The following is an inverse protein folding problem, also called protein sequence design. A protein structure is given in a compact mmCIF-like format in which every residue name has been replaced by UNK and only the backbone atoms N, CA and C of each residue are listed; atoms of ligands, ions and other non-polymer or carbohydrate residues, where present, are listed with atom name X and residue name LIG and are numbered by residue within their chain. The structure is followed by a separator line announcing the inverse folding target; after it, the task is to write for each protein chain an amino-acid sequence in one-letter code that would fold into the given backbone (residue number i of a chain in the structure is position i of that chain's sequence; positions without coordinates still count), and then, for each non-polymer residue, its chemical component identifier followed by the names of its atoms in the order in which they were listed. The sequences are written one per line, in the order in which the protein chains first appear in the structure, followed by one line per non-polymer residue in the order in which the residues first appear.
data_IF_441553510383
#
_entry.id   IF_441553510383
#
_cell.length_a   1.000
_cell.length_b   1.000
_cell.length_c   1.000
_cell.angle_alpha   90.00
_cell.angle_beta   90.00
_cell.angle_gamma   90.00
#
_symmetry.space_group_name_H-M   'P 1'
#
loop_
_entity.id
_entity.type
_entity.pdbx_description
1 polymer ?
#
# COMPACT_ATOMS: atom_id res chain seq x y z
N UNK A 1 -8.81 3.02 -23.06
CA UNK A 1 -10.18 3.98 -22.40
C UNK A 1 -10.02 3.48 -21.02
N UNK A 2 -10.35 4.24 -20.14
CA UNK A 2 -10.63 3.95 -18.75
C UNK A 2 -12.05 4.87 -18.35
N UNK A 3 -12.70 4.48 -17.02
CA UNK A 3 -14.25 4.60 -16.51
C UNK A 3 -13.46 5.43 -15.14
N UNK A 4 -13.90 6.21 -15.12
CA UNK A 4 -13.93 6.75 -13.78
C UNK A 4 -14.98 6.67 -13.06
N UNK A 5 -15.44 6.23 -11.84
CA UNK A 5 -16.75 6.49 -11.13
C UNK A 5 -16.22 6.71 -9.97
N UNK A 6 -17.18 7.22 -8.95
CA UNK A 6 -17.42 8.01 -8.07
C UNK A 6 -18.35 7.45 -6.87
N UNK A 7 -17.51 6.44 -5.96
CA UNK A 7 -18.35 6.07 -4.57
C UNK A 7 -19.26 6.58 -4.16
N UNK A 8 -19.73 6.04 -3.39
CA UNK A 8 -20.74 7.49 -2.29
C UNK A 8 -20.16 8.06 -1.30
N UNK A 9 -18.89 7.57 -0.85
CA UNK A 9 -18.07 7.73 -0.31
C UNK A 9 -17.29 8.86 -0.44
N UNK A 10 -17.10 9.26 -1.73
CA UNK A 10 -16.28 10.28 -2.57
C UNK A 10 -14.79 9.63 -2.76
N UNK A 11 -14.70 8.49 -2.47
CA UNK A 11 -13.77 7.51 -3.53
C UNK A 11 -13.32 7.64 -4.79
N UNK A 12 -12.45 8.03 -5.69
CA UNK A 12 -12.95 7.68 -7.08
C UNK A 12 -12.10 6.77 -7.50
N UNK A 13 -12.91 5.59 -8.49
CA UNK A 13 -12.91 4.15 -8.87
C UNK A 13 -11.86 4.96 -10.84
N UNK A 14 -11.04 4.62 -10.44
CA UNK A 14 -10.29 4.72 -12.12
C UNK A 14 -10.28 3.07 -12.92
N UNK A 15 -10.74 2.89 -13.70
CA UNK A 15 -10.28 1.01 -14.30
C UNK A 15 -10.04 1.24 -15.73
N UNK A 16 -9.05 1.04 -16.31
CA UNK A 16 -8.65 0.63 -17.72
C UNK A 16 -8.77 -0.70 -18.09
N UNK A 17 -9.23 -1.05 -18.75
CA UNK A 17 -9.19 -2.73 -19.26
C UNK A 17 -7.90 -2.73 -20.43
N UNK A 18 -7.11 -3.89 -20.09
CA UNK A 18 -5.95 -4.19 -21.14
C UNK A 18 -6.73 -5.84 -21.41
N UNK A 19 -6.81 -5.73 -22.95
CA UNK A 19 -6.90 -7.20 -23.51
C UNK A 19 -6.05 -7.98 -23.47
N UNK A 20 -5.81 -9.09 -23.72
CA UNK A 20 -5.04 -10.04 -23.86
C UNK A 20 -3.86 -10.33 -22.30
N UNK A 21 -3.74 -9.46 -21.42
CA UNK A 21 -3.27 -9.49 -20.17
C UNK A 21 -3.65 -10.32 -18.92
N UNK A 22 -3.36 -11.28 -18.68
CA UNK A 22 -3.29 -12.17 -17.79
C UNK A 22 -2.96 -11.45 -16.20
N UNK A 23 -2.67 -10.48 -16.35
CA UNK A 23 -2.49 -9.27 -14.98
C UNK A 23 -3.02 -8.50 -14.68
N UNK A 24 -3.23 -8.17 -13.33
CA UNK A 24 -4.19 -6.88 -13.16
C UNK A 24 -3.15 -5.84 -11.99
N UNK A 25 -3.20 -4.86 -12.39
CA UNK A 25 -2.50 -3.96 -11.43
C UNK A 25 -3.86 -2.96 -10.61
N UNK A 26 -3.71 -3.19 -9.23
CA UNK A 26 -4.47 -2.15 -8.84
C UNK A 26 -3.67 -1.73 -7.51
N UNK A 27 -3.83 -0.31 -7.52
CA UNK A 27 -3.76 0.64 -6.55
C UNK A 27 -4.20 1.52 -5.64
N UNK A 28 -3.93 1.65 -4.59
CA UNK A 28 -4.84 2.72 -3.52
C UNK A 28 -3.75 4.45 -3.43
N UNK A 29 -5.02 5.27 -4.17
CA UNK A 29 -3.59 6.26 -4.38
C UNK A 29 -3.84 7.19 -2.98
N UNK A 30 -3.27 7.68 -1.99
CA UNK A 30 -3.36 8.87 -1.51
C UNK A 30 -3.31 9.86 -2.14
N UNK A 31 -4.36 10.84 -2.05
CA UNK A 31 -3.31 12.65 -1.94
C UNK A 31 -2.72 12.94 -0.89
N UNK A 32 -1.70 12.67 -0.42
CA UNK A 32 -0.84 13.41 0.79
C UNK A 32 0.74 12.56 0.38
N UNK A 33 1.26 13.57 0.43
CA UNK A 33 2.85 13.23 0.73
C UNK A 33 3.70 14.23 1.35
N UNK A 34 5.03 14.06 1.52
CA UNK A 34 6.00 15.02 2.06
C UNK A 34 6.08 16.40 2.15
N UNK A 35 4.97 16.91 0.84
CA UNK A 35 4.83 18.35 1.21
C UNK A 35 3.35 18.53 1.63
N UNK A 36 2.57 17.67 2.39
CA UNK A 36 1.38 18.15 3.15
C UNK A 36 1.64 18.18 4.75
N UNK A 37 2.70 17.37 4.89
CA UNK A 37 3.21 17.27 6.30
C UNK A 37 3.87 18.18 7.10
N UNK A 38 3.15 18.37 8.12
CA UNK A 38 3.72 19.57 9.20
C UNK A 38 5.12 19.09 9.34
N UNK A 39 5.85 20.13 9.75
CA UNK A 39 7.53 20.08 10.65
C UNK A 39 7.31 19.20 11.60
N UNK A 40 6.22 18.96 12.22
CA UNK A 40 6.68 17.83 13.57
C UNK A 40 6.08 15.98 12.87
N UNK A 41 5.49 16.08 11.97
CA UNK A 41 5.15 14.83 11.34
C UNK A 41 5.89 14.85 9.74
N UNK A 42 6.99 14.99 9.70
CA UNK A 42 8.14 15.07 8.56
C UNK A 42 8.54 13.81 8.39
N UNK A 43 8.08 13.10 7.26
CA UNK A 43 8.54 11.29 7.17
C UNK A 43 7.45 10.56 7.26
N UNK A 44 6.14 11.18 8.05
CA UNK A 44 5.44 10.33 8.69
C UNK A 44 4.39 9.49 7.39
N UNK A 45 4.33 9.60 5.90
CA UNK A 45 4.09 8.97 4.97
C UNK A 45 4.83 8.23 4.43
N UNK A 46 6.06 8.48 4.95
CA UNK A 46 6.92 7.15 4.13
C UNK A 46 7.01 6.46 5.58
N UNK A 47 6.99 6.83 6.64
CA UNK A 47 6.99 5.72 7.89
C UNK A 47 6.08 5.10 7.64
N UNK A 48 4.54 5.36 7.26
CA UNK A 48 3.01 4.87 7.10
C UNK A 48 3.40 3.50 6.13
N UNK A 49 3.97 4.30 5.11
CA UNK A 49 4.70 2.77 3.92
C UNK A 49 4.98 1.81 4.19
N UNK A 50 5.88 1.86 5.33
CA UNK A 50 6.82 0.89 6.01
C UNK A 50 6.19 -0.09 6.81
N UNK A 51 4.94 0.35 7.66
CA UNK A 51 4.28 -0.17 8.54
C UNK A 51 2.97 -1.03 7.85
N UNK A 52 2.40 -0.25 6.96
CA UNK A 52 1.69 -1.12 6.18
C UNK A 52 1.93 -2.77 5.93
N UNK A 53 2.96 -3.35 5.80
CA UNK A 53 3.39 -4.69 5.61
C UNK A 53 3.66 -4.84 6.57
N UNK A 54 3.77 -4.24 8.05
CA UNK A 54 4.09 -5.63 9.25
C UNK A 54 3.11 -6.05 9.96
N UNK A 55 1.53 -5.97 9.71
CA UNK A 55 0.98 -6.74 9.82
C UNK A 55 -0.34 -6.16 9.83
N UNK A 56 -1.47 -6.49 10.07
CA UNK A 56 -3.05 -6.52 10.08
C UNK A 56 -3.55 -6.87 11.53
N UNK A 57 -4.98 -6.89 12.11
CA UNK A 57 -4.87 -7.39 12.79
C UNK A 57 -5.48 -9.05 12.79
N UNK A 58 -5.65 -9.12 11.45
CA UNK A 58 -5.52 -10.37 10.80
C UNK A 58 -4.81 -11.51 10.68
N UNK A 59 -3.53 -10.48 10.20
CA UNK A 59 -2.60 -11.20 9.26
C UNK A 59 -1.70 -10.55 10.09
N UNK A 60 -0.03 -11.32 10.51
CA UNK A 60 1.26 -10.66 10.79
C UNK A 60 1.70 -10.65 8.89
N UNK A 61 2.72 -9.93 9.63
CA UNK A 61 4.17 -9.87 8.51
C UNK A 61 4.29 -10.87 7.38
N UNK A 62 4.49 -11.88 7.93
CA UNK A 62 4.66 -12.83 7.06
C UNK A 62 3.75 -14.09 6.81
N UNK A 63 2.22 -13.53 7.36
CA UNK A 63 1.01 -13.98 6.60
C UNK A 63 0.82 -13.21 5.75
N UNK A 64 0.92 -11.83 5.53
CA UNK A 64 1.06 -11.05 4.18
C UNK A 64 2.19 -11.23 3.01
N UNK A 65 3.38 -11.32 3.31
CA UNK A 65 4.23 -11.87 2.38
C UNK A 65 3.54 -13.29 1.84
N UNK A 66 3.34 -14.20 2.47
CA UNK A 66 3.14 -15.48 1.93
C UNK A 66 1.81 -15.77 1.42
N UNK A 67 0.69 -14.45 1.65
CA UNK A 67 -0.44 -14.39 0.91
C UNK A 67 -0.33 -13.70 -0.63
N UNK A 68 0.76 -12.71 -0.38
CA UNK A 68 1.47 -12.09 -1.71
C UNK A 68 1.71 -12.63 -2.54
N UNK A 69 2.29 -14.09 -2.11
CA UNK A 69 3.26 -14.88 -2.88
C UNK A 69 2.32 -15.42 -3.11
N UNK A 70 1.27 -16.26 -2.61
CA UNK A 70 0.58 -16.98 -3.10
C UNK A 70 -0.51 -16.93 -4.27
N UNK A 71 -0.96 -15.20 -4.04
CA UNK A 71 -1.42 -14.44 -5.49
C UNK A 71 -0.70 -14.80 -6.73
N UNK A 72 0.63 -15.01 -6.80
CA UNK A 72 1.63 -15.08 -7.81
C UNK A 72 1.66 -13.64 -8.48
N UNK A 73 1.41 -12.53 -6.84
CA UNK A 73 1.63 -11.31 -7.27
C UNK A 73 2.90 -10.52 -6.43
N UNK A 74 2.80 -9.42 -6.68
CA UNK A 74 4.13 -8.36 -6.23
C UNK A 74 2.96 -7.28 -5.74
N UNK A 75 3.57 -6.80 -3.95
CA UNK A 75 3.28 -5.77 -4.00
C UNK A 75 4.36 -4.59 -3.54
N UNK A 76 4.10 -3.20 -3.46
CA UNK A 76 5.06 -2.40 -2.82
C UNK A 76 4.20 -1.05 -2.87
N UNK A 77 4.98 0.00 -2.30
CA UNK A 77 4.47 1.33 -2.37
C UNK A 77 5.52 1.92 -2.57
N UNK A 78 5.15 3.31 -2.62
CA UNK A 78 6.11 4.80 -3.00
C UNK A 78 5.12 5.60 -2.12
N UNK A 79 6.05 7.18 -1.61
CA UNK A 79 5.43 7.98 -1.20
C UNK A 79 6.62 9.09 -1.92
N UNK A 80 5.91 10.37 -2.56
CA UNK A 80 6.59 11.04 -2.94
C UNK A 80 6.06 12.54 -2.26
N UNK A 81 6.04 13.92 -3.06
CA UNK A 81 5.91 14.77 -2.18
C UNK A 81 4.32 15.11 -2.75
N UNK A 82 3.84 14.90 -3.31
CA UNK A 82 2.13 15.14 -3.03
C UNK A 82 1.19 13.59 -2.87
N UNK A 83 1.49 12.71 -3.07
CA UNK A 83 1.18 11.68 -2.73
C UNK A 83 1.50 10.17 -2.49
N UNK A 84 1.09 9.24 -2.22
CA UNK A 84 1.46 7.86 -1.69
C UNK A 84 0.55 6.56 -2.54
N UNK A 85 1.25 5.44 -2.73
CA UNK A 85 0.44 4.85 -3.83
C UNK A 85 0.97 3.59 -3.31
N UNK A 86 -0.26 3.19 -2.62
CA UNK A 86 -0.10 1.38 -2.21
C UNK A 86 -0.48 -0.23 -3.47
N UNK A 87 0.33 -0.70 -3.98
CA UNK A 87 0.14 -1.05 -5.07
C UNK A 87 0.10 -2.29 -4.99
N UNK A 88 -0.38 -3.34 -6.32
CA UNK A 88 -0.13 -4.83 -6.23
C UNK A 88 -0.70 -5.26 -7.50
N UNK A 89 0.23 -6.11 -8.24
CA UNK A 89 0.06 -6.65 -9.54
C UNK A 89 -0.05 -8.54 -8.92
N UNK A 90 -1.33 -8.57 -9.70
CA UNK A 90 -1.67 -9.90 -9.38
C UNK A 90 -2.53 -11.14 -10.93
N UNK A 91 -2.41 -11.58 -10.85
CA UNK A 91 -3.24 -12.64 -11.61
C UNK A 91 -4.74 -12.11 -12.02
N UNK A 92 -5.04 -12.47 -12.83
CA UNK A 92 -5.99 -11.95 -13.60
C UNK A 92 -7.62 -12.40 -12.61
N UNK A 93 -7.19 -14.28 -12.56
CA UNK A 93 -7.98 -15.01 -11.38
C UNK A 93 -7.99 -14.78 -9.98
N UNK A 94 -7.15 -13.64 -9.90
CA UNK A 94 -6.66 -13.55 -8.51
C UNK A 94 -7.11 -12.30 -7.71
N UNK A 95 -7.69 -11.60 -8.48
CA UNK A 95 -8.06 -9.86 -8.23
C UNK A 95 -8.64 -9.69 -7.16
N UNK A 96 -9.87 -10.47 -6.66
CA UNK A 96 -10.60 -10.80 -5.59
C UNK A 96 -9.68 -10.70 -4.19
N UNK A 97 -8.96 -11.64 -4.24
CA UNK A 97 -8.04 -12.12 -3.26
C UNK A 97 -7.11 -10.98 -3.22
N UNK A 98 -6.77 -10.25 -4.52
CA UNK A 98 -5.41 -8.89 -3.96
C UNK A 98 -5.87 -7.63 -3.59
N UNK A 99 -7.47 -7.51 -4.32
CA UNK A 99 -8.40 -6.59 -3.56
C UNK A 99 -8.39 -6.96 -2.16
N UNK A 100 -8.98 -7.84 -2.00
CA UNK A 100 -9.26 -7.98 -0.31
C UNK A 100 -8.12 -7.79 0.52
N UNK A 101 -6.57 -8.30 0.61
CA UNK A 101 -5.85 -8.18 1.11
C UNK A 101 -4.93 -6.68 0.97
N UNK A 102 -5.00 -6.19 0.18
CA UNK A 102 -4.66 -4.60 -0.32
C UNK A 102 -5.59 -3.58 0.95
N UNK A 103 -6.57 -3.99 0.80
CA UNK A 103 -7.89 -3.19 1.69
C UNK A 103 -7.42 -3.82 3.23
N UNK A 104 -7.16 -4.95 3.74
CA UNK A 104 -7.44 -5.30 5.11
C UNK A 104 -5.33 -4.31 5.51
N UNK A 105 -4.64 -4.53 4.48
CA UNK A 105 -3.35 -3.98 4.90
C UNK A 105 -3.50 -2.40 5.37
N UNK A 106 -4.34 -1.71 4.24
CA UNK A 106 -4.45 -0.19 4.17
C UNK A 106 -5.46 0.26 5.35
N UNK A 107 -6.63 -0.58 5.05
CA UNK A 107 -7.69 -0.38 6.40
C UNK A 107 -7.77 -0.83 7.95
N UNK A 108 -6.59 -2.16 8.22
CA UNK A 108 -6.65 -2.27 8.95
C UNK A 108 -5.30 -2.58 9.51
N UNK A 109 -4.11 -1.60 9.63
CA UNK A 109 -2.90 -1.87 10.13
C UNK A 109 -2.69 -1.88 11.22
N UNK A 110 -2.01 -2.69 11.84
CA UNK A 110 -1.85 -2.86 13.23
C UNK A 110 -1.21 -1.82 14.21
N UNK A 111 0.03 -1.09 13.77
CA UNK A 111 0.73 -0.28 14.02
C UNK A 111 1.29 -0.74 14.90
N UNK A 112 1.83 -2.18 15.45
CA UNK A 112 2.10 -2.65 16.91
C UNK A 112 3.48 -1.67 17.27
N UNK A 113 3.81 -1.39 18.61
CA UNK A 113 4.71 -0.78 18.89
C UNK A 113 6.03 -1.22 18.60
N UNK A 114 6.41 -2.66 18.75
CA UNK A 114 7.61 -3.26 18.46
C UNK A 114 7.81 -2.81 17.47
N UNK A 115 6.78 -3.51 16.04
CA UNK A 115 7.05 -2.85 14.54
C UNK A 115 7.75 -1.39 14.59
N UNK A 116 6.70 -0.25 15.32
CA UNK A 116 7.10 0.91 15.02
C UNK A 116 8.49 1.27 15.39
N UNK A 117 9.45 0.41 16.69
CA UNK A 117 10.48 0.89 17.03
C UNK A 117 11.02 0.13 15.83
N UNK A 118 10.87 -1.15 15.56
CA UNK A 118 12.31 -1.60 14.64
C UNK A 118 11.86 -0.83 13.17
N UNK A 119 10.98 -0.36 12.72
CA UNK A 119 11.11 0.40 11.23
C UNK A 119 11.36 1.58 11.72
N UNK A 120 11.86 2.15 13.00
CA UNK A 120 12.37 3.52 12.86
C UNK A 120 13.70 3.50 12.72
N UNK A 121 14.33 2.56 13.23
CA UNK A 121 15.65 2.18 13.10
C UNK A 121 15.89 2.19 11.96
N UNK A 122 15.38 1.31 10.53
CA UNK A 122 15.41 0.89 9.18
C UNK A 122 15.31 2.51 9.06
N UNK A 123 14.19 3.09 8.74
CA UNK A 123 13.71 4.64 7.95
C UNK A 123 14.98 5.58 8.83
N UNK A 124 15.69 5.25 9.56
CA UNK A 124 16.71 6.37 10.19
C UNK A 124 18.25 5.82 8.94
N UNK A 125 18.22 4.64 8.98
CA UNK A 125 19.41 4.33 8.11
C UNK A 125 19.12 4.15 6.98
N UNK A 126 17.98 4.36 5.94
CA UNK A 126 17.85 5.03 4.93
C UNK A 126 17.95 6.55 4.86
N UNK A 127 17.27 7.34 5.60
CA UNK A 127 17.12 8.81 5.61
C UNK A 127 19.30 9.14 5.84
N UNK A 128 19.88 8.11 6.47
CA UNK A 128 21.48 8.55 5.87
C UNK A 128 22.19 7.75 5.13
N UNK A 129 21.67 7.41 4.40
CA UNK A 129 22.08 6.69 2.95
C UNK A 129 22.22 8.07 2.31
N UNK A 130 21.41 9.00 1.97
CA UNK A 130 21.31 9.83 1.33
C UNK A 130 21.47 11.46 1.82
#
# INVERSE_FOLDING_TARGET
MYVKRILPNGVRLITERIDNMRTVSVGIWVGNGSRYEPAELGGVSHFIEHMIFKGTEKRSARHIAIAIDALGGQANAFTDKECTCYYMKVLDSRLKNGVALLADMFLHSRFAQEDLELERGVVLEEIDMY
#
